data_IF_558552207841
#
_entry.id   IF_558552207841
#
_cell.length_a   1.000
_cell.length_b   1.000
_cell.length_c   1.000
_cell.angle_alpha   90.00
_cell.angle_beta   90.00
_cell.angle_gamma   90.00
#
_symmetry.space_group_name_H-M   'P 1'
#
loop_
_entity.id
_entity.type
_entity.pdbx_description
1 polymer ?
#
# COMPACT_ATOMS: atom_id res chain seq x y z
N UNK A 1 -4.22 48.01 -30.19
CA UNK A 1 -5.32 47.03 -29.72
C UNK A 1 -4.47 45.61 -30.22
N UNK A 2 -4.51 45.25 -29.04
CA UNK A 2 -3.24 44.30 -28.43
C UNK A 2 -4.02 42.82 -29.34
N UNK A 3 -3.30 42.22 -30.05
CA UNK A 3 -3.59 41.02 -30.48
C UNK A 3 -2.62 39.69 -30.09
N UNK A 4 -1.52 40.05 -29.77
CA UNK A 4 -0.33 39.23 -28.89
C UNK A 4 -0.85 38.80 -27.54
N UNK A 5 -1.78 39.21 -26.72
CA UNK A 5 -1.87 38.62 -25.55
C UNK A 5 -2.63 37.79 -25.03
N UNK A 6 -3.07 36.34 -26.24
CA UNK A 6 -4.31 35.10 -26.37
C UNK A 6 -3.59 34.26 -26.16
N UNK A 7 -2.07 34.10 -26.22
CA UNK A 7 -1.61 32.72 -26.51
C UNK A 7 -0.86 32.23 -25.41
N UNK A 8 -1.34 32.82 -24.02
CA UNK A 8 -0.59 32.17 -22.92
C UNK A 8 -2.14 31.57 -22.48
N UNK A 9 -2.60 31.04 -22.70
CA UNK A 9 -3.82 30.00 -22.40
C UNK A 9 -2.83 28.37 -22.25
N UNK A 10 -2.19 28.20 -21.01
CA UNK A 10 -1.39 27.10 -21.01
C UNK A 10 -1.80 25.63 -21.61
N UNK A 11 -1.40 25.52 -22.73
CA UNK A 11 -1.42 24.52 -23.12
C UNK A 11 -0.97 23.16 -21.94
N UNK A 12 -1.88 23.00 -20.46
CA UNK A 12 -1.47 21.82 -20.33
C UNK A 12 -0.91 20.79 -21.02
N UNK A 13 0.44 20.62 -20.88
CA UNK A 13 1.42 19.23 -21.17
C UNK A 13 0.66 18.49 -20.81
N UNK A 14 0.95 16.74 -21.26
CA UNK A 14 0.56 16.03 -20.24
C UNK A 14 1.71 15.80 -19.37
N UNK A 15 2.70 16.53 -19.20
CA UNK A 15 3.87 16.46 -18.98
C UNK A 15 3.84 17.35 -17.56
N UNK A 16 3.00 18.12 -17.30
CA UNK A 16 2.41 19.41 -15.72
C UNK A 16 1.36 18.47 -15.56
N UNK A 17 0.36 17.44 -16.02
CA UNK A 17 -0.30 16.53 -15.32
C UNK A 17 0.45 15.42 -14.44
N UNK A 18 1.42 14.91 -15.46
CA UNK A 18 2.13 14.24 -14.41
C UNK A 18 2.73 14.70 -12.93
N UNK A 19 3.30 15.34 -13.70
CA UNK A 19 4.19 16.15 -12.68
C UNK A 19 3.54 16.48 -11.05
N UNK A 20 2.50 17.01 -11.06
CA UNK A 20 1.35 17.54 -10.51
C UNK A 20 1.32 16.35 -9.51
N UNK A 21 1.02 15.07 -10.37
CA UNK A 21 0.52 13.57 -9.32
C UNK A 21 1.67 13.12 -9.04
N UNK A 22 3.18 13.40 -9.59
CA UNK A 22 4.39 12.75 -8.83
C UNK A 22 4.92 13.91 -7.36
N UNK A 23 4.57 15.22 -7.48
CA UNK A 23 4.81 16.28 -6.57
C UNK A 23 3.55 15.11 -5.36
N UNK A 24 2.34 15.91 -5.91
CA UNK A 24 1.45 15.05 -4.65
C UNK A 24 1.81 14.04 -4.15
N UNK A 25 2.15 12.87 -4.66
CA UNK A 25 2.63 11.82 -4.06
C UNK A 25 3.70 11.80 -3.32
N UNK A 26 4.34 12.55 -3.60
CA UNK A 26 6.10 12.85 -2.76
C UNK A 26 6.01 13.61 -1.56
N UNK A 27 4.86 14.68 -1.40
CA UNK A 27 4.01 15.43 -0.63
C UNK A 27 3.58 14.50 0.52
N UNK A 28 2.32 13.75 0.35
CA UNK A 28 1.77 12.11 0.93
C UNK A 28 2.54 11.93 1.78
N UNK A 29 3.71 11.18 0.81
CA UNK A 29 4.73 10.06 1.29
C UNK A 29 5.67 10.52 2.26
N UNK A 30 6.24 12.31 2.59
CA UNK A 30 6.64 12.90 3.11
C UNK A 30 5.82 12.79 4.50
N UNK A 31 4.82 13.48 4.28
CA UNK A 31 3.71 13.52 5.74
C UNK A 31 3.58 12.25 6.00
N UNK A 32 3.49 11.19 5.90
CA UNK A 32 3.20 10.08 5.87
C UNK A 32 4.41 9.51 6.87
N UNK A 33 5.92 9.46 6.55
CA UNK A 33 7.08 9.60 7.26
C UNK A 33 7.26 10.17 8.49
N UNK A 34 7.12 11.76 8.09
CA UNK A 34 7.18 13.07 8.98
C UNK A 34 6.77 12.18 10.45
N UNK A 35 5.17 12.28 9.86
CA UNK A 35 3.93 11.23 11.27
C UNK A 35 4.81 10.35 11.75
N UNK A 36 5.15 9.12 10.89
CA UNK A 36 5.55 7.93 11.25
C UNK A 36 7.08 8.19 12.76
N UNK A 37 8.07 8.97 11.93
CA UNK A 37 9.24 9.07 12.69
C UNK A 37 8.44 10.32 14.21
N UNK A 38 7.62 11.11 13.89
CA UNK A 38 7.94 12.35 14.94
C UNK A 38 6.75 12.13 16.07
N UNK A 39 5.27 11.14 15.98
CA UNK A 39 3.78 11.70 15.97
C UNK A 39 3.79 10.10 16.31
N UNK A 40 3.70 8.88 15.37
CA UNK A 40 3.48 7.87 15.88
C UNK A 40 3.81 6.98 17.46
N UNK A 41 3.29 6.98 17.92
CA UNK A 41 3.35 5.71 19.14
C UNK A 41 2.48 4.17 19.17
N UNK A 42 3.60 3.68 18.96
CA UNK A 42 3.51 1.89 18.44
C UNK A 42 2.52 1.30 19.89
N UNK A 43 2.64 1.92 20.76
CA UNK A 43 1.99 1.20 22.53
C UNK A 43 0.52 1.65 22.44
N UNK A 44 0.00 2.82 21.39
CA UNK A 44 -0.97 3.18 21.80
C UNK A 44 -2.29 2.15 20.68
N UNK A 45 -3.61 2.24 21.23
CA UNK A 45 -4.54 1.49 20.70
C UNK A 45 -5.08 1.85 19.22
N UNK A 46 -4.92 1.56 17.99
CA UNK A 46 -5.15 2.31 16.69
C UNK A 46 -6.81 2.54 16.73
N UNK A 47 -7.59 2.12 17.35
CA UNK A 47 -8.83 2.38 17.66
C UNK A 47 -9.60 3.28 18.47
N UNK A 48 -8.54 3.67 18.89
CA UNK A 48 -8.71 4.57 20.66
C UNK A 48 -9.59 5.43 20.37
N UNK A 49 -10.76 5.61 21.40
CA UNK A 49 -11.57 6.85 21.08
C UNK A 49 -11.31 8.26 21.64
N UNK A 50 -11.74 9.47 21.32
CA UNK A 50 -11.17 10.95 21.62
C UNK A 50 -11.22 10.53 23.34
N UNK A 51 -12.02 9.93 23.60
CA UNK A 51 -12.23 9.75 25.46
C UNK A 51 -11.20 8.97 25.54
N UNK A 52 -10.64 8.19 25.31
CA UNK A 52 -9.35 6.74 25.67
C UNK A 52 -7.75 7.04 25.13
N UNK A 53 -7.51 8.60 25.16
CA UNK A 53 -6.18 8.76 24.55
C UNK A 53 -5.28 7.89 24.91
N UNK A 54 -5.35 7.40 26.16
CA UNK A 54 -4.27 7.26 27.24
C UNK A 54 -4.21 5.32 27.21
N UNK A 55 -5.48 4.71 26.31
CA UNK A 55 -5.49 3.17 25.59
C UNK A 55 -4.21 2.59 25.13
N UNK A 56 -3.51 1.95 25.98
CA UNK A 56 -2.82 1.24 25.76
C UNK A 56 -2.75 -0.01 24.59
N UNK A 57 -2.50 -0.04 23.62
CA UNK A 57 -2.72 -1.64 22.79
C UNK A 57 -2.45 -2.78 23.79
N UNK A 58 -2.95 -3.50 23.95
CA UNK A 58 -3.21 -4.65 24.60
C UNK A 58 -2.10 -5.45 23.96
N UNK A 59 -1.42 -5.38 22.65
CA UNK A 59 -0.98 -6.05 21.61
C UNK A 59 -0.05 -5.09 20.86
N UNK A 60 1.10 -4.36 21.32
CA UNK A 60 2.09 -3.34 20.38
C UNK A 60 2.86 -3.95 19.44
N UNK A 61 2.95 -3.53 18.49
CA UNK A 61 3.59 -4.05 17.34
C UNK A 61 5.48 -4.30 17.57
N UNK A 62 6.06 -5.06 17.59
CA UNK A 62 7.22 -5.11 17.98
C UNK A 62 8.37 -4.25 17.26
N UNK A 63 7.93 -4.73 15.97
CA UNK A 63 8.80 -3.73 14.52
C UNK A 63 9.08 -2.72 15.05
N UNK A 64 7.89 -2.23 15.09
CA UNK A 64 7.83 0.13 15.02
C UNK A 64 8.21 0.16 16.53
N UNK A 65 8.16 -0.75 17.31
CA UNK A 65 9.15 0.22 18.65
C UNK A 65 10.15 0.07 18.77
N UNK A 66 10.96 -1.23 17.94
CA UNK A 66 12.14 -1.10 17.87
C UNK A 66 12.80 -0.67 16.82
N UNK A 67 12.15 -0.07 15.40
CA UNK A 67 12.84 0.76 14.83
C UNK A 67 12.39 2.07 14.75
N UNK A 68 11.48 2.42 15.39
CA UNK A 68 11.31 3.55 16.03
C UNK A 68 12.54 4.02 17.36
N UNK A 69 12.63 3.30 17.93
CA UNK A 69 14.03 3.12 19.15
C UNK A 69 15.00 3.01 18.19
N UNK A 70 15.57 2.97 17.46
CA UNK A 70 16.28 3.12 16.57
C UNK A 70 16.81 4.42 15.83
N UNK A 71 15.59 4.46 15.30
CA UNK A 71 15.65 6.02 14.16
C UNK A 71 15.86 7.12 15.15
N UNK A 72 15.21 6.92 16.07
CA UNK A 72 15.06 7.99 17.36
C UNK A 72 16.20 8.49 18.39
N UNK A 73 17.11 7.01 18.42
CA UNK A 73 18.53 7.44 19.04
C UNK A 73 19.57 7.29 18.05
N UNK A 74 19.20 8.35 16.64
CA UNK A 74 20.28 8.80 15.97
C UNK A 74 20.59 10.16 16.94
N UNK A 75 21.64 10.98 16.77
CA UNK A 75 21.61 11.64 17.99
C UNK A 75 21.39 13.27 17.24
N UNK A 76 21.56 13.29 15.70
CA UNK A 76 21.22 14.54 14.99
C UNK A 76 19.48 14.47 14.54
N UNK A 77 19.06 13.59 14.87
CA UNK A 77 17.37 13.83 14.79
C UNK A 77 17.01 14.58 16.10
N UNK A 78 17.52 13.94 17.25
CA UNK A 78 16.93 14.42 18.47
C UNK A 78 17.49 16.10 18.40
N UNK A 79 18.14 16.36 17.63
CA UNK A 79 19.10 17.93 17.54
C UNK A 79 17.81 19.11 16.82
N UNK A 80 17.14 18.19 16.74
CA UNK A 80 15.72 19.18 15.52
C UNK A 80 15.03 19.76 16.72
N UNK A 81 14.84 20.84 16.98
CA UNK A 81 13.81 21.83 17.82
C UNK A 81 12.30 21.49 18.28
N UNK A 82 12.01 20.43 16.84
CA UNK A 82 10.99 20.04 16.91
C UNK A 82 10.41 18.61 17.72
N UNK A 83 11.84 18.28 18.41
CA UNK A 83 11.39 17.49 19.25
C UNK A 83 11.10 16.66 20.67
N UNK A 84 10.75 18.62 20.78
CA UNK A 84 10.44 18.56 22.51
C UNK A 84 9.77 19.38 22.94
N UNK A 85 9.10 20.34 22.00
CA UNK A 85 7.76 21.36 22.28
C UNK A 85 7.19 21.45 21.53
N UNK A 86 6.66 21.10 20.51
CA UNK A 86 5.63 21.30 19.62
C UNK A 86 4.45 19.98 20.77
N UNK A 87 3.54 20.67 20.76
CA UNK A 87 2.29 20.07 21.36
C UNK A 87 1.88 19.22 20.35
N UNK A 88 2.24 17.94 20.83
CA UNK A 88 2.03 16.78 20.34
C UNK A 88 0.47 16.64 19.90
N UNK A 89 -0.49 16.93 20.53
CA UNK A 89 -1.96 17.11 19.85
C UNK A 89 -2.37 18.53 18.81
N UNK A 90 -1.47 19.15 18.78
CA UNK A 90 -2.07 20.07 17.43
C UNK A 90 -1.52 19.95 16.35
N UNK A 91 -0.01 19.05 16.48
CA UNK A 91 0.57 18.79 15.52
C UNK A 91 0.06 17.48 14.62
N UNK A 92 -0.45 16.30 15.61
CA UNK A 92 -1.54 15.12 15.35
C UNK A 92 -2.63 15.87 14.40
N UNK A 93 -3.41 16.83 15.08
CA UNK A 93 -4.54 17.07 14.64
C UNK A 93 -4.16 18.05 13.24
N UNK A 94 -3.26 18.86 13.17
CA UNK A 94 -2.58 19.95 11.99
C UNK A 94 -2.30 18.44 10.70
N UNK A 95 -1.45 17.81 11.08
CA UNK A 95 -0.92 16.49 10.48
C UNK A 95 -2.27 15.60 9.31
N UNK A 96 -2.88 15.08 10.63
CA UNK A 96 -4.21 14.10 10.53
C UNK A 96 -4.72 15.07 8.72
N UNK A 97 -5.41 16.28 9.42
CA UNK A 97 -6.02 17.38 8.36
C UNK A 97 -5.19 17.14 7.11
N UNK A 98 -4.28 17.98 7.03
CA UNK A 98 -3.19 17.72 5.92
C UNK A 98 -3.89 16.51 5.33
N UNK A 99 -2.99 15.24 5.90
CA UNK A 99 -2.86 14.13 4.98
C UNK A 99 -4.69 13.75 4.55
N UNK A 100 -5.55 13.55 5.09
CA UNK A 100 -6.87 14.48 5.12
C UNK A 100 -6.81 14.96 3.76
N UNK A 101 -6.87 16.07 3.57
CA UNK A 101 -6.62 16.59 2.46
C UNK A 101 -6.13 16.50 1.21
N UNK A 102 -4.89 15.98 0.94
CA UNK A 102 -4.12 15.66 0.02
C UNK A 102 -4.82 13.86 -0.64
N UNK A 103 -4.99 13.39 0.62
CA UNK A 103 -5.87 11.54 0.35
C UNK A 103 -7.28 11.84 -0.66
N UNK A 104 -7.93 12.99 -0.22
CA UNK A 104 -8.92 13.45 -1.00
C UNK A 104 -8.55 14.11 -2.17
N UNK A 105 -7.48 14.96 -2.31
CA UNK A 105 -7.05 15.39 -3.69
C UNK A 105 -6.93 14.01 -4.58
N UNK A 106 -6.08 13.33 -4.22
CA UNK A 106 -5.57 12.33 -4.73
C UNK A 106 -6.35 11.39 -5.59
N UNK A 107 -7.62 11.16 -4.63
CA UNK A 107 -8.48 10.07 -5.36
C UNK A 107 -9.19 10.86 -6.10
N UNK A 108 -10.21 12.24 -5.37
CA UNK A 108 -10.44 12.48 -6.41
C UNK A 108 -9.78 13.20 -8.02
N UNK A 109 -8.94 13.81 -7.61
CA UNK A 109 -8.07 13.71 -9.18
C UNK A 109 -7.60 12.51 -9.81
N UNK A 110 -7.27 11.52 -9.38
CA UNK A 110 -7.40 10.21 -9.87
C UNK A 110 -8.30 9.27 -10.36
N UNK A 111 -9.39 9.77 -9.87
CA UNK A 111 -10.59 9.34 -9.64
C UNK A 111 -11.37 10.02 -11.55
N UNK A 112 -11.11 11.48 -11.38
CA UNK A 112 -11.11 11.90 -12.27
C UNK A 112 -10.63 11.91 -13.65
N UNK A 113 -9.47 11.63 -13.50
CA UNK A 113 -8.30 11.53 -14.96
C UNK A 113 -9.10 10.09 -15.42
N UNK A 114 -8.75 8.57 -14.62
CA UNK A 114 -9.47 7.83 -15.11
C UNK A 114 -10.54 8.15 -15.77
N UNK A 115 -12.26 8.52 -15.02
CA UNK A 115 -13.29 8.91 -15.69
C UNK A 115 -13.50 9.68 -17.27
N UNK A 116 -12.64 10.49 -17.03
CA UNK A 116 -12.34 11.50 -18.10
C UNK A 116 -11.72 10.41 -19.21
N UNK A 117 -10.44 9.65 -19.17
CA UNK A 117 -9.87 8.67 -20.26
C UNK A 117 -11.25 8.19 -20.48
N UNK A 118 -11.76 7.35 -19.84
CA UNK A 118 -12.95 6.14 -20.25
C UNK A 118 -13.67 6.96 -20.97
N UNK A 119 -14.46 8.31 -20.85
CA UNK A 119 -15.16 9.04 -21.67
C UNK A 119 -14.79 9.32 -22.91
N UNK A 120 -13.29 9.99 -22.71
CA UNK A 120 -12.54 9.93 -24.25
C UNK A 120 -12.43 8.64 -24.89
N UNK A 121 -12.64 7.73 -24.29
CA UNK A 121 -11.93 6.35 -25.09
C UNK A 121 -13.25 5.97 -26.13
N UNK A 122 -14.68 6.62 -25.89
CA UNK A 122 -15.74 6.41 -26.89
C UNK A 122 -15.16 7.45 -28.06
N UNK A 123 -14.46 8.53 -28.09
CA UNK A 123 -13.99 9.30 -28.65
C UNK A 123 -12.97 9.13 -29.93
N UNK A 124 -12.39 7.97 -29.18
CA UNK A 124 -10.91 7.79 -30.17
C UNK A 124 -9.71 8.10 -29.21
N UNK A 125 -9.59 8.25 -28.00
CA UNK A 125 -8.71 8.20 -26.93
C UNK A 125 -7.43 7.35 -27.81
N UNK A 126 -6.09 8.17 -27.91
CA UNK A 126 -5.08 7.08 -28.11
C UNK A 126 -4.67 6.04 -26.83
N UNK A 127 -3.59 5.08 -27.51
CA UNK A 127 -3.14 3.89 -26.50
C UNK A 127 -2.14 5.12 -25.71
N UNK A 128 -1.20 5.47 -25.86
CA UNK A 128 -0.40 6.81 -25.61
C UNK A 128 -0.88 7.01 -24.37
N UNK A 129 -1.86 7.76 -24.27
CA UNK A 129 -2.45 8.56 -23.28
C UNK A 129 -3.02 7.63 -21.99
N UNK A 130 -3.63 6.21 -22.76
CA UNK A 130 -4.22 5.67 -21.84
C UNK A 130 -3.34 4.55 -20.87
N UNK A 131 -2.48 4.64 -21.59
CA UNK A 131 -1.33 3.93 -20.65
C UNK A 131 -1.07 4.60 -19.52
N UNK A 132 -0.94 6.35 -19.77
CA UNK A 132 -0.18 7.26 -19.27
C UNK A 132 -1.67 7.69 -17.99
N UNK A 133 -2.54 7.62 -18.16
CA UNK A 133 -4.02 7.48 -17.33
C UNK A 133 -3.74 6.65 -16.50
N UNK A 134 -3.46 5.51 -16.91
CA UNK A 134 -3.62 4.19 -16.03
C UNK A 134 -2.21 4.04 -14.97
N UNK A 135 -1.11 4.63 -15.28
CA UNK A 135 -0.11 4.91 -14.74
C UNK A 135 -0.34 5.70 -13.49
N UNK A 136 -0.75 7.05 -14.04
CA UNK A 136 -1.23 7.90 -12.46
C UNK A 136 -2.68 7.68 -11.89
N UNK A 137 -3.55 6.71 -12.73
CA UNK A 137 -4.59 6.43 -11.62
C UNK A 137 -4.01 5.49 -10.79
N UNK A 138 -2.77 4.53 -10.69
CA UNK A 138 -2.09 3.11 -9.67
C UNK A 138 -1.67 4.03 -9.12
N UNK A 139 -0.74 5.15 -9.48
CA UNK A 139 0.17 6.07 -8.55
C UNK A 139 -0.85 6.50 -7.27
N UNK A 140 -1.54 7.02 -7.46
CA UNK A 140 -2.88 7.83 -6.84
C UNK A 140 -3.81 6.78 -6.13
N UNK A 141 -4.24 5.04 -6.93
CA UNK A 141 -4.65 4.50 -6.01
C UNK A 141 -3.59 4.04 -4.77
N UNK A 142 -2.78 3.53 -5.09
CA UNK A 142 -1.55 3.45 -4.04
C UNK A 142 -1.57 4.43 -3.21
N UNK A 143 -1.66 5.58 -3.20
CA UNK A 143 -0.74 6.82 -2.44
C UNK A 143 -2.38 6.58 -1.43
N UNK A 144 -3.53 6.51 -1.76
CA UNK A 144 -4.38 6.69 -0.98
C UNK A 144 -4.83 5.58 -0.27
N UNK A 145 -4.55 4.57 -0.60
CA UNK A 145 -4.06 3.18 0.18
C UNK A 145 -3.17 3.55 1.15
N UNK A 146 -2.29 3.94 1.19
CA UNK A 146 -1.25 4.35 2.18
C UNK A 146 -1.69 4.88 3.14
N UNK A 147 -1.95 6.17 3.05
CA UNK A 147 -3.10 7.68 3.48
C UNK A 147 -3.93 6.88 4.21
N UNK A 148 -4.86 5.88 3.58
CA UNK A 148 -5.78 5.16 4.41
C UNK A 148 -5.43 4.36 5.53
N UNK A 149 -4.26 3.74 5.54
CA UNK A 149 -4.09 2.62 6.29
C UNK A 149 -3.29 3.87 7.42
N UNK A 150 -2.90 5.05 7.26
CA UNK A 150 -2.72 5.93 8.27
C UNK A 150 -3.77 6.67 9.35
N UNK A 151 -4.97 7.00 8.14
CA UNK A 151 -5.66 8.08 9.07
C UNK A 151 -7.02 6.95 9.54
N UNK A 152 -6.99 5.70 9.41
CA UNK A 152 -7.30 4.41 10.05
C UNK A 152 -8.19 4.98 11.78
N UNK A 153 -7.01 5.28 12.44
CA UNK A 153 -7.28 5.76 13.90
C UNK A 153 -8.16 6.71 13.59
N UNK A 154 -7.74 7.76 12.94
CA UNK A 154 -8.79 9.50 12.79
C UNK A 154 -10.38 8.95 12.20
N UNK A 155 -9.95 8.10 11.30
CA UNK A 155 -11.83 7.84 10.24
C UNK A 155 -12.50 6.29 11.46
N UNK A 156 -11.53 5.98 12.14
CA UNK A 156 -12.49 4.93 13.37
C UNK A 156 -13.19 5.87 13.92
N UNK A 157 -13.41 6.85 14.50
CA UNK A 157 -13.68 7.61 15.32
C UNK A 157 -15.08 8.89 14.10
N UNK A 158 -15.20 8.64 13.54
CA UNK A 158 -15.67 8.77 12.23
C UNK A 158 -16.51 8.44 11.21
N UNK A 159 -17.06 7.08 11.11
CA UNK A 159 -17.84 6.01 10.71
C UNK A 159 -18.47 6.69 8.97
N UNK A 160 -18.96 7.56 9.57
CA UNK A 160 -19.90 8.13 8.35
C UNK A 160 -19.18 8.97 7.40
N UNK A 161 -17.47 9.41 7.48
CA UNK A 161 -16.67 9.76 6.53
C UNK A 161 -15.99 8.81 6.06
N UNK A 162 -15.74 8.13 6.82
CA UNK A 162 -15.03 6.85 6.42
C UNK A 162 -15.89 6.10 5.53
N UNK A 163 -17.04 5.68 5.69
CA UNK A 163 -18.18 4.85 4.22
C UNK A 163 -17.98 5.71 3.03
N UNK A 164 -18.02 6.89 2.99
CA UNK A 164 -18.33 7.97 1.70
C UNK A 164 -17.00 7.63 1.00
N UNK A 165 -15.62 7.49 1.78
CA UNK A 165 -13.94 8.02 1.19
C UNK A 165 -13.68 6.52 0.69
N UNK A 166 -14.37 5.34 1.41
CA UNK A 166 -14.12 3.59 1.02
C UNK A 166 -15.13 3.47 -0.28
N UNK A 167 -16.41 4.33 -0.38
CA UNK A 167 -17.39 4.26 -1.58
C UNK A 167 -16.13 4.90 -2.96
N UNK A 168 -15.77 6.34 -2.55
CA UNK A 168 -14.77 6.73 -3.81
C UNK A 168 -13.89 5.64 -4.65
N UNK A 169 -13.32 5.43 -3.25
CA UNK A 169 -11.62 4.96 -3.13
C UNK A 169 -12.11 3.04 -4.59
N UNK A 170 -13.31 2.74 -4.26
CA UNK A 170 -13.97 1.15 -4.96
C UNK A 170 -14.21 1.95 -6.11
N UNK A 171 -14.98 2.83 -6.14
CA UNK A 171 -15.29 3.36 -8.15
C UNK A 171 -13.76 3.52 -8.58
N UNK A 172 -13.01 4.71 -7.82
CA UNK A 172 -11.54 4.56 -8.65
C UNK A 172 -10.98 2.91 -9.05
N UNK A 173 -11.02 2.20 -7.28
CA UNK A 173 -10.20 0.44 -8.15
C UNK A 173 -11.10 0.10 -9.02
N UNK A 174 -12.63 0.38 -9.34
CA UNK A 174 -13.11 -0.50 -10.40
C UNK A 174 -12.90 -0.16 -11.88
N UNK A 175 -12.72 1.25 -11.88
CA UNK A 175 -12.30 2.25 -12.99
C UNK A 175 -11.02 2.04 -13.45
N UNK A 176 -9.86 1.71 -12.71
CA UNK A 176 -8.18 1.65 -12.37
C UNK A 176 -8.31 0.13 -13.12
N UNK A 177 -8.92 -0.91 -12.50
CA UNK A 177 -9.16 -2.30 -13.27
C UNK A 177 -9.31 -2.06 -14.68
N UNK A 178 -10.56 -1.33 -14.97
CA UNK A 178 -11.04 -1.38 -16.18
C UNK A 178 -9.77 -0.89 -17.51
N UNK A 179 -9.43 0.14 -16.84
CA UNK A 179 -8.46 0.94 -17.44
C UNK A 179 -7.24 -0.33 -17.73
N UNK A 180 -6.45 -0.56 -16.59
CA UNK A 180 -5.81 -1.46 -16.57
C UNK A 180 -5.70 -3.07 -17.27
N UNK A 181 -7.30 -3.26 -17.62
CA UNK A 181 -7.74 -4.34 -17.76
C UNK A 181 -7.59 -4.56 -19.28
N UNK A 182 -7.86 -2.57 -19.55
CA UNK A 182 -7.74 -2.44 -21.50
C UNK A 182 -6.04 -2.15 -21.86
N UNK A 183 -5.01 -2.31 -20.88
CA UNK A 183 -3.84 -2.05 -21.29
C UNK A 183 -3.08 -3.27 -21.78
N UNK A 184 -3.85 -4.49 -20.83
CA UNK A 184 -3.13 -5.49 -21.43
C UNK A 184 -3.43 -6.05 -22.13
N UNK A 185 -4.26 -5.49 -23.22
CA UNK A 185 -5.06 -5.50 -24.95
C UNK A 185 -3.68 -5.55 -25.61
N UNK A 186 -3.35 -4.61 -25.32
CA UNK A 186 -2.04 -3.76 -26.36
C UNK A 186 -0.33 -3.68 -25.97
N UNK A 187 0.25 -4.05 -26.77
CA UNK A 187 2.00 -3.69 -26.31
C UNK A 187 2.57 -3.00 -27.13
N UNK A 188 2.75 -1.90 -26.85
CA UNK A 188 3.42 -0.88 -28.09
C UNK A 188 4.57 -1.74 -28.36
N UNK A 189 4.69 -1.60 -29.93
CA UNK A 189 5.82 -2.44 -30.49
C UNK A 189 5.78 -3.11 -30.74
N UNK A 190 5.04 -4.24 -30.39
CA UNK A 190 4.26 -5.68 -31.17
C UNK A 190 3.42 -6.18 -31.89
N UNK A 191 3.60 -7.23 -33.03
CA UNK A 191 2.71 -7.06 -33.81
C UNK A 191 1.46 -7.58 -33.37
N UNK A 192 0.46 -7.15 -34.18
CA UNK A 192 -1.28 -7.06 -34.27
C UNK A 192 -1.53 -8.49 -33.67
N UNK A 193 -1.05 -9.22 -34.61
CA UNK A 193 -1.01 -10.36 -34.31
C UNK A 193 -0.38 -11.95 -34.88
N UNK A 194 0.20 -12.56 -34.08
CA UNK A 194 1.31 -13.59 -34.54
C UNK A 194 1.22 -14.50 -35.41
N UNK A 195 -0.64 -14.88 -35.52
CA UNK A 195 -0.65 -15.75 -35.78
C UNK A 195 -1.28 -14.95 -37.58
N UNK A 196 -1.58 -14.07 -37.85
CA UNK A 196 -1.96 -13.28 -39.06
C UNK A 196 -0.99 -12.63 -39.97
N UNK A 197 -0.96 -12.86 -41.19
CA UNK A 197 0.04 -12.51 -41.95
C UNK A 197 0.50 -10.71 -41.78
N UNK A 198 -0.82 -10.00 -41.00
CA UNK A 198 -0.49 -8.20 -40.43
C UNK A 198 0.49 -8.21 -39.72
N UNK A 199 1.85 -8.29 -39.92
CA UNK A 199 3.34 -8.18 -38.83
C UNK A 199 3.48 -6.62 -38.40
N UNK A 200 2.01 -5.95 -38.44
CA UNK A 200 2.47 -4.39 -38.41
C UNK A 200 2.47 -4.52 -36.93
N UNK A 201 3.59 -3.36 -36.44
CA UNK A 201 3.58 -2.83 -34.97
C UNK A 201 2.46 -2.32 -34.23
N UNK A 202 1.92 -2.36 -33.18
CA UNK A 202 0.82 -1.70 -32.44
C UNK A 202 2.00 -0.33 -32.82
N UNK A 203 1.10 1.00 -32.95
CA UNK A 203 1.47 2.27 -32.98
C UNK A 203 0.82 3.50 -31.82
N UNK A 204 1.71 4.17 -31.10
CA UNK A 204 1.58 4.93 -30.47
C UNK A 204 -0.09 5.44 -30.69
N UNK A 205 -0.40 6.45 -31.68
CA UNK A 205 -1.12 7.25 -31.87
C UNK A 205 -2.41 6.58 -32.54
N UNK A 206 -2.54 4.97 -32.72
CA UNK A 206 -3.64 4.20 -32.94
C UNK A 206 -4.67 3.97 -31.76
N UNK A 207 -5.98 4.33 -32.39
CA UNK A 207 -7.10 4.52 -30.98
C UNK A 207 -7.17 3.21 -29.93
N UNK A 208 -7.20 3.70 -29.11
CA UNK A 208 -7.37 2.22 -28.37
C UNK A 208 -8.77 1.54 -28.63
N UNK A 209 -9.70 2.10 -28.59
CA UNK A 209 -11.26 1.48 -28.92
C UNK A 209 -11.10 -0.11 -30.03
N UNK A 210 -9.83 0.76 -31.31
CA UNK A 210 -9.44 -0.69 -32.02
C UNK A 210 -9.46 -2.19 -31.32
N UNK A 211 -8.75 -2.12 -30.24
CA UNK A 211 -8.51 -3.03 -29.54
C UNK A 211 -9.52 -4.10 -28.74
N UNK A 212 -10.58 -3.06 -28.30
CA UNK A 212 -11.96 -3.32 -27.20
C UNK A 212 -12.33 -4.76 -27.95
N UNK A 213 -12.49 -6.02 -27.54
CA UNK A 213 -13.46 -6.63 -28.26
C UNK A 213 -12.36 -7.86 -28.95
N UNK A 214 -11.38 -7.50 -29.17
CA UNK A 214 -9.85 -8.20 -29.84
C UNK A 214 -10.02 -9.72 -28.92
N UNK A 215 -9.33 -10.55 -29.43
CA UNK A 215 -8.89 -11.97 -28.68
C UNK A 215 -7.71 -11.69 -28.19
N UNK A 216 -7.43 -11.56 -26.33
CA UNK A 216 -6.46 -10.89 -25.94
C UNK A 216 -4.98 -12.17 -25.99
N UNK A 217 -3.88 -11.86 -26.46
CA UNK A 217 -2.92 -12.11 -26.63
C UNK A 217 -2.28 -12.92 -25.18
N UNK A 218 -2.96 -13.65 -25.01
CA UNK A 218 -2.46 -14.82 -23.22
C UNK A 218 -0.67 -14.83 -23.35
N UNK A 219 -0.15 -15.01 -24.34
CA UNK A 219 1.37 -15.03 -24.39
C UNK A 219 2.15 -13.66 -24.64
N UNK A 220 1.70 -12.46 -24.24
CA UNK A 220 2.61 -11.51 -24.04
C UNK A 220 3.05 -11.00 -22.54
N UNK A 221 4.11 -10.07 -22.74
CA UNK A 221 4.45 -9.95 -21.14
C UNK A 221 3.41 -8.65 -20.71
N UNK A 222 2.69 -8.26 -21.38
CA UNK A 222 1.46 -7.27 -20.97
C UNK A 222 0.43 -7.87 -20.11
N UNK A 223 0.15 -9.01 -20.52
CA UNK A 223 -0.86 -9.50 -20.00
C UNK A 223 -0.59 -10.24 -19.01
N UNK A 224 0.61 -10.89 -18.60
CA UNK A 224 0.93 -11.43 -17.55
C UNK A 224 1.11 -9.99 -16.33
N UNK A 225 1.94 -8.68 -16.72
CA UNK A 225 1.80 -7.80 -16.10
C UNK A 225 0.90 -7.53 -15.67
N UNK A 226 -0.86 -7.52 -16.48
CA UNK A 226 -2.02 -6.91 -16.08
C UNK A 226 -2.18 -7.55 -15.01
N UNK A 227 -2.06 -9.05 -15.18
CA UNK A 227 -2.79 -10.13 -14.15
C UNK A 227 -2.36 -9.78 -12.82
N UNK A 228 -0.90 -9.31 -12.82
CA UNK A 228 0.27 -9.24 -11.92
C UNK A 228 -0.85 -8.58 -10.78
N UNK A 229 -0.76 -6.92 -12.04
CA UNK A 229 -0.77 -5.63 -11.46
C UNK A 229 -2.49 -5.99 -10.72
N UNK A 230 -3.46 -6.17 -11.35
CA UNK A 230 -4.92 -6.71 -10.78
C UNK A 230 -4.93 -7.58 -9.74
N UNK A 231 -4.08 -8.62 -9.55
CA UNK A 231 -4.08 -9.03 -8.25
C UNK A 231 -3.43 -8.63 -6.99
N UNK A 232 -2.33 -7.96 -7.68
CA UNK A 232 -1.74 -6.85 -6.17
C UNK A 232 -2.56 -5.60 -5.82
N UNK A 233 -3.58 -5.36 -6.96
CA UNK A 233 -4.90 -4.18 -6.70
C UNK A 233 -5.70 -4.92 -5.44
N UNK A 234 -5.92 -5.80 -6.40
CA UNK A 234 -7.19 -6.83 -5.42
C UNK A 234 -6.92 -7.18 -4.24
N UNK A 235 -5.17 -8.00 -3.80
CA UNK A 235 -4.96 -8.19 -2.63
C UNK A 235 -4.78 -7.19 -1.60
N UNK A 236 -4.33 -5.89 -2.35
CA UNK A 236 -3.49 -4.73 -1.64
C UNK A 236 -4.86 -4.16 -0.98
N UNK A 237 -5.64 -3.89 -1.54
CA UNK A 237 -7.35 -3.39 -1.13
C UNK A 237 -8.04 -4.13 0.09
N UNK A 238 -8.12 -5.41 -0.21
CA UNK A 238 -8.98 -6.27 0.56
C UNK A 238 -8.22 -5.94 1.95
N UNK A 239 -6.73 -6.11 1.82
CA UNK A 239 -6.14 -6.30 2.86
C UNK A 239 -6.32 -5.25 4.03
N UNK A 240 -6.28 -4.02 2.94
CA UNK A 240 -6.47 -2.47 3.91
C UNK A 240 -8.03 -2.17 4.06
N UNK A 241 -8.71 -2.40 2.96
CA UNK A 241 -9.96 -2.95 4.46
C UNK A 241 -10.32 -3.46 5.12
N UNK A 242 -9.84 -5.10 5.18
CA UNK A 242 -9.91 -6.12 5.82
C UNK A 242 -9.40 -5.25 7.58
N UNK A 243 -8.10 -4.58 7.46
CA UNK A 243 -7.41 -4.32 8.59
C UNK A 243 -8.21 -3.08 8.89
N UNK A 244 -9.09 -2.38 7.91
CA UNK A 244 -10.25 -1.02 8.80
C UNK A 244 -11.09 -1.87 9.75
N UNK A 245 -11.39 -3.01 9.79
CA UNK A 245 -12.33 -4.14 10.44
C UNK A 245 -11.75 -3.94 11.89
N UNK A 246 -12.36 -3.81 13.16
CA UNK A 246 -11.70 -4.26 14.44
C UNK A 246 -11.39 -5.75 14.71
N UNK A 247 -12.13 -6.07 14.51
CA UNK A 247 -11.89 -7.61 14.29
C UNK A 247 -11.16 -8.77 13.61
N UNK A 248 -10.93 -7.94 12.43
CA UNK A 248 -9.70 -8.67 11.29
C UNK A 248 -8.42 -8.11 12.42
N UNK A 249 -8.04 -6.94 12.76
CA UNK A 249 -6.91 -6.24 13.08
C UNK A 249 -6.43 -6.98 14.20
N UNK A 250 -8.00 -7.27 15.55
CA UNK A 250 -7.78 -7.59 16.47
C UNK A 250 -7.13 -9.43 16.71
N UNK A 251 -7.56 -10.50 15.51
CA UNK A 251 -7.46 -11.76 15.35
C UNK A 251 -5.81 -11.85 14.65
N UNK A 252 -5.54 -11.02 13.83
CA UNK A 252 -4.78 -10.33 13.40
C UNK A 252 -3.10 -10.71 14.48
N UNK A 253 -3.37 -9.30 15.25
CA UNK A 253 -2.43 -8.89 16.46
C UNK A 253 -2.49 -10.43 17.75
N UNK A 254 -4.16 -10.78 17.80
CA UNK A 254 -3.80 -12.07 18.62
C UNK A 254 -3.24 -13.33 18.24
N UNK A 255 -3.01 -13.41 16.61
CA UNK A 255 -2.43 -14.34 15.83
C UNK A 255 -0.91 -14.27 16.09
N UNK A 256 -0.39 -12.99 15.84
CA UNK A 256 1.10 -12.73 15.82
C UNK A 256 1.48 -13.29 16.81
N UNK A 257 0.98 -13.18 18.34
CA UNK A 257 1.15 -13.28 19.96
C UNK A 257 0.98 -14.68 20.28
N UNK A 258 0.38 -15.58 19.35
CA UNK A 258 0.20 -16.66 19.95
C UNK A 258 1.16 -17.61 19.40
N UNK A 259 1.86 -16.88 17.85
CA UNK A 259 2.81 -17.69 16.97
C UNK A 259 4.40 -17.02 17.91
N UNK A 260 4.28 -15.76 18.11
CA UNK A 260 5.87 -15.49 19.33
C UNK A 260 5.38 -16.37 20.74
N UNK A 261 4.74 -16.51 21.42
CA UNK A 261 4.57 -17.54 22.28
C UNK A 261 4.99 -18.95 21.89
N UNK A 262 4.31 -18.79 21.06
CA UNK A 262 5.05 -20.49 20.61
C UNK A 262 5.98 -20.96 20.41
N UNK A 263 6.48 -19.61 19.46
CA UNK A 263 8.31 -19.71 19.53
C UNK A 263 9.04 -19.51 20.38
N UNK A 264 8.57 -18.72 21.68
CA UNK A 264 9.81 -18.36 22.88
C UNK A 264 9.21 -19.84 23.77
N UNK A 265 7.99 -20.25 24.02
CA UNK A 265 8.17 -21.62 24.51
C UNK A 265 9.02 -22.80 23.89
N UNK A 266 8.80 -22.87 23.07
CA UNK A 266 9.91 -23.97 22.03
C UNK A 266 11.71 -23.51 22.13
N UNK A 267 12.26 -22.00 22.36
CA UNK A 267 13.42 -21.31 22.42
C UNK A 267 13.81 -21.93 24.16
N UNK A 268 12.69 -21.98 25.14
CA UNK A 268 12.77 -21.98 26.49
C UNK A 268 13.06 -23.46 26.81
N UNK A 269 11.90 -24.36 26.02
CA UNK A 269 11.80 -25.73 26.43
C UNK A 269 10.83 -25.31 27.29
N UNK A 270 9.63 -26.74 27.75
CA UNK A 270 8.30 -26.82 27.88
C UNK A 270 9.11 -26.87 29.40
N UNK A 271 9.04 -26.05 30.80
CA UNK A 271 9.67 -26.20 31.75
C UNK A 271 9.49 -27.61 32.93
N UNK A 272 9.26 -28.47 31.77
CA UNK A 272 9.09 -30.13 32.39
C UNK A 272 9.71 -30.77 31.49
N UNK A 273 10.91 -30.02 30.38
CA UNK A 273 11.42 -31.57 29.46
C UNK A 273 13.18 -31.11 29.74
N UNK A 274 14.07 -31.41 30.53
CA UNK A 274 15.29 -31.80 30.42
C UNK A 274 16.36 -30.86 30.16
N UNK A 275 16.85 -30.78 30.43
CA UNK A 275 18.22 -29.86 30.11
C UNK A 275 18.88 -30.18 28.85
N UNK A 276 18.72 -29.03 27.95
CA UNK A 276 19.39 -29.24 26.73
C UNK A 276 20.93 -29.95 26.49
N UNK A 277 20.65 -31.35 26.35
CA UNK A 277 21.85 -32.02 25.89
C UNK A 277 21.46 -32.69 24.60
N UNK A 278 22.00 -32.14 23.73
CA UNK A 278 21.87 -32.93 21.80
C UNK A 278 22.36 -34.28 22.31
N UNK A 279 23.44 -34.70 22.90
CA UNK A 279 23.76 -36.16 23.23
C UNK A 279 22.97 -37.13 23.97
N UNK A 280 21.58 -36.70 24.88
CA UNK A 280 20.70 -37.47 25.30
C UNK A 280 19.44 -38.17 24.51
N UNK A 281 19.66 -38.79 23.10
CA UNK A 281 18.72 -38.88 22.44
C UNK A 281 18.87 -40.37 22.46
N UNK A 282 17.63 -41.05 22.75
CA UNK A 282 17.78 -42.34 22.97
C UNK A 282 16.85 -42.98 21.78
N UNK A 283 16.47 -42.55 20.58
CA UNK A 283 15.58 -43.21 19.17
C UNK A 283 15.84 -42.10 18.05
N UNK A 284 16.36 -43.10 16.74
CA UNK A 284 16.43 -41.88 15.55
C UNK A 284 15.60 -40.70 15.44
N UNK A 285 14.13 -41.61 15.77
CA UNK A 285 13.36 -40.34 15.09
C UNK A 285 12.99 -39.39 16.05
N UNK A 286 12.91 -39.38 17.43
CA UNK A 286 13.49 -38.19 18.08
C UNK A 286 14.83 -37.25 17.57
N UNK A 287 15.67 -37.80 17.48
CA UNK A 287 16.79 -37.19 17.38
C UNK A 287 16.92 -36.24 15.79
N UNK A 288 16.16 -37.04 15.09
CA UNK A 288 15.33 -36.26 13.56
C UNK A 288 14.50 -35.04 13.83
N UNK A 289 13.47 -35.06 14.63
CA UNK A 289 12.50 -34.71 15.56
C UNK A 289 13.73 -33.10 15.95
N UNK A 290 14.03 -33.09 16.90
CA UNK A 290 15.01 -32.29 18.04
C UNK A 290 16.18 -31.67 17.01
N UNK A 291 16.62 -32.34 15.91
CA UNK A 291 17.66 -31.62 15.26
C UNK A 291 17.82 -31.05 14.31
N UNK A 292 16.26 -32.10 13.49
CA UNK A 292 15.92 -30.55 12.15
C UNK A 292 14.89 -30.42 12.54
N UNK A 293 13.38 -31.29 12.52
CA UNK A 293 11.83 -30.95 13.00
C UNK A 293 11.92 -29.02 13.55
N UNK A 294 11.82 -29.11 15.04
CA UNK A 294 12.65 -28.45 15.65
C UNK A 294 13.12 -26.75 15.11
N UNK A 295 14.16 -26.82 15.42
CA UNK A 295 14.88 -25.99 13.76
C UNK A 295 14.02 -25.05 13.15
N UNK A 296 13.79 -26.47 12.17
CA UNK A 296 13.11 -25.59 11.00
C UNK A 296 11.14 -25.10 11.21
N UNK A 297 10.54 -25.41 12.57
CA UNK A 297 9.79 -25.54 12.90
C UNK A 297 9.52 -23.71 13.40
N UNK A 298 10.84 -23.42 14.46
CA UNK A 298 11.00 -22.13 14.91
C UNK A 298 11.57 -20.93 14.21
N UNK A 299 12.29 -21.22 12.77
CA UNK A 299 12.62 -20.51 12.15
C UNK A 299 11.14 -20.33 11.22
N UNK A 300 10.63 -21.67 10.76
CA UNK A 300 9.44 -21.21 10.17
C UNK A 300 7.90 -20.13 11.28
N UNK A 301 8.09 -20.23 12.25
CA UNK A 301 7.68 -19.10 13.13
C UNK A 301 8.19 -18.06 13.49
N UNK A 302 9.17 -18.12 13.53
CA UNK A 302 9.68 -17.00 13.62
C UNK A 302 9.81 -16.16 12.33
N UNK A 303 10.15 -16.42 11.36
CA UNK A 303 9.79 -16.11 9.93
C UNK A 303 8.05 -15.63 9.60
N UNK A 304 6.98 -16.24 10.07
CA UNK A 304 5.87 -16.04 9.68
C UNK A 304 5.45 -14.77 10.96
N UNK A 305 6.09 -15.18 11.89
CA UNK A 305 5.70 -13.91 13.01
C UNK A 305 6.31 -12.82 12.54
N UNK A 306 7.51 -12.51 11.83
CA UNK A 306 8.20 -11.33 11.48
C UNK A 306 7.42 -10.92 10.18
N UNK A 307 7.34 -11.71 9.51
CA UNK A 307 5.85 -11.10 8.30
C UNK A 307 4.92 -10.85 8.67
N UNK A 308 4.19 -11.26 9.64
CA UNK A 308 3.09 -11.21 10.39
C UNK A 308 3.26 -9.49 10.95
N UNK A 309 4.33 -9.74 11.29
CA UNK A 309 4.41 -8.34 13.06
C UNK A 309 4.94 -6.79 11.41
N UNK A 310 5.63 -7.36 10.06
CA UNK A 310 5.88 -6.79 9.36
C UNK A 310 4.71 -6.25 8.35
N UNK A 311 3.71 -7.21 8.25
CA UNK A 311 2.48 -7.25 7.67
C UNK A 311 1.47 -6.51 8.39
N UNK A 312 1.89 -6.18 9.64
CA UNK A 312 1.07 -5.33 10.52
C UNK A 312 1.32 -3.89 10.72
N UNK A 313 2.79 -3.88 10.53
CA UNK A 313 3.92 -2.77 10.62
C UNK A 313 3.21 -1.21 10.08
N UNK A 314 3.25 -0.37 10.39
CA UNK A 314 2.94 1.00 9.33
C UNK A 314 3.64 1.28 8.29
N UNK A 315 5.26 0.53 8.79
CA UNK A 315 6.41 0.73 7.50
C UNK A 315 6.26 0.01 6.56
N UNK A 316 5.53 -1.52 6.33
CA UNK A 316 5.32 -2.19 5.25
C UNK A 316 3.95 -1.26 4.55
N UNK A 317 2.96 -1.19 5.26
CA UNK A 317 1.71 -0.10 4.86
C UNK A 317 2.65 1.04 3.77
N UNK A 318 3.13 1.40 4.05
CA UNK A 318 3.92 2.70 3.37
C UNK A 318 5.11 2.27 2.08
N UNK A 319 5.85 1.05 2.89
CA UNK A 319 7.07 0.75 1.57
C UNK A 319 6.55 -0.11 0.74
N UNK A 320 5.81 -0.75 0.94
CA UNK A 320 5.87 -2.18 -0.17
C UNK A 320 5.15 -1.27 -1.80
N UNK A 321 4.98 -0.71 -2.15
CA UNK A 321 4.35 0.07 -3.26
C UNK A 321 4.75 1.06 -3.57
N UNK A 322 6.18 1.60 -3.07
CA UNK A 322 7.12 2.40 -3.82
C UNK A 322 8.33 1.56 -4.70
#
# INVERSE_FOLDING_TARGET
MDATARDHASETSPTDIILSFIITTLIIVSLLLGYYILAFDPELDPFRSKDERSKKCQFPNSIDVVVLGLVRSIPDLVKLPSFSVVKTEELEAALNSCVLTFFDTQVFAGTAALFCALRELERGLQVYHLDIVARLGWLAFITALSALSFLRNHLANYPAQRFWRITILSIMFGLLSFTVGLDGYFEIGQPKDPSTADSSPIQPWEPAIRYLGQKMPVNTPSFESMIMILIFMVWGFSIRLAKMSVNFDHKLREGALRLRQQSEKRQLGDGQTCNWDPLLCHTVGECVKVRLADPFLFAFFRVLHIHLDLFTSFLWEVGHFI
#
